data_IF_465460368326
#
_entry.id   IF_465460368326
#
_cell.length_a   1.000
_cell.length_b   1.000
_cell.length_c   1.000
_cell.angle_alpha   90.00
_cell.angle_beta   90.00
_cell.angle_gamma   90.00
#
_symmetry.space_group_name_H-M   'P 1'
#
loop_
_entity.id
_entity.type
_entity.pdbx_description
1 polymer ?
#
# COMPACT_ATOMS: atom_id res chain seq x y z
N UNK A 1 -53.58 -29.73 44.15
CA UNK A 1 -52.98 -31.41 43.62
C UNK A 1 -52.45 -31.04 42.34
N UNK A 2 -51.12 -31.19 42.73
CA UNK A 2 -49.80 -32.08 41.62
C UNK A 2 -49.74 -30.99 40.24
N UNK A 3 -48.41 -30.85 39.81
CA UNK A 3 -47.27 -31.10 40.66
C UNK A 3 -46.58 -32.31 40.23
N UNK A 4 -45.84 -32.78 38.87
CA UNK A 4 -44.96 -33.33 38.56
C UNK A 4 -45.47 -34.48 37.61
N UNK A 5 -45.20 -34.16 36.43
CA UNK A 5 -45.51 -35.38 35.14
C UNK A 5 -46.07 -34.38 33.71
N UNK A 6 -45.18 -34.27 32.95
CA UNK A 6 -44.01 -35.01 32.49
C UNK A 6 -43.04 -33.96 31.74
N UNK A 7 -41.83 -33.94 32.24
CA UNK A 7 -40.71 -32.91 31.84
C UNK A 7 -40.37 -34.12 30.42
N UNK A 8 -40.98 -34.03 29.46
CA UNK A 8 -40.25 -34.52 28.22
C UNK A 8 -40.45 -33.70 27.30
N UNK A 9 -39.13 -33.31 26.74
CA UNK A 9 -39.32 -32.89 25.01
C UNK A 9 -39.53 -31.46 24.63
N UNK A 10 -40.21 -30.24 25.70
CA UNK A 10 -39.27 -28.74 25.55
C UNK A 10 -38.35 -28.99 25.42
N UNK A 11 -37.33 -29.42 24.21
CA UNK A 11 -35.68 -29.51 23.36
C UNK A 11 -36.32 -30.22 21.82
N UNK A 12 -36.60 -29.18 21.40
CA UNK A 12 -36.33 -29.41 19.83
C UNK A 12 -36.81 -27.96 18.59
N UNK A 13 -36.84 -26.72 19.42
CA UNK A 13 -37.04 -25.56 18.77
C UNK A 13 -35.65 -24.34 19.17
N UNK A 14 -34.41 -24.67 19.11
CA UNK A 14 -33.30 -24.35 19.63
C UNK A 14 -32.05 -24.83 18.65
N UNK A 15 -31.97 -25.08 17.25
CA UNK A 15 -31.12 -25.92 17.12
C UNK A 15 -31.55 -25.66 15.62
N UNK A 16 -31.42 -24.01 15.31
CA UNK A 16 -31.26 -23.44 13.93
C UNK A 16 -30.44 -22.17 13.84
N UNK A 17 -29.74 -22.27 15.06
CA UNK A 17 -28.78 -21.23 14.92
C UNK A 17 -27.82 -21.49 13.89
N UNK A 18 -28.15 -20.76 12.44
CA UNK A 18 -27.04 -21.00 11.50
C UNK A 18 -25.62 -21.26 11.98
N UNK A 19 -24.95 -22.44 11.96
CA UNK A 19 -23.42 -22.32 12.11
C UNK A 19 -22.54 -21.36 10.61
N UNK A 20 -22.61 -20.62 11.00
CA UNK A 20 -22.51 -19.34 9.41
C UNK A 20 -21.97 -18.48 10.59
N UNK A 21 -21.03 -18.02 10.23
CA UNK A 21 -19.92 -16.78 10.60
C UNK A 21 -19.97 -16.05 11.93
N UNK A 22 -19.39 -16.49 12.50
CA UNK A 22 -18.81 -15.39 13.76
C UNK A 22 -17.38 -15.43 13.23
N UNK A 23 -16.90 -14.00 12.78
CA UNK A 23 -16.18 -13.24 11.86
C UNK A 23 -16.00 -13.70 10.34
N UNK A 24 -16.89 -12.77 9.34
CA UNK A 24 -16.66 -13.39 7.90
C UNK A 24 -15.94 -12.23 7.91
N UNK A 25 -14.15 -12.32 8.27
CA UNK A 25 -13.23 -10.49 7.95
C UNK A 25 -12.66 -10.93 6.55
N UNK A 26 -13.47 -11.02 5.29
CA UNK A 26 -13.11 -11.10 4.13
C UNK A 26 -12.32 -9.35 3.82
N UNK A 27 -11.31 -9.55 3.82
CA UNK A 27 -10.56 -8.24 3.47
C UNK A 27 -11.20 -7.69 2.12
N UNK A 28 -11.37 -6.34 1.39
CA UNK A 28 -11.39 -5.59 -0.06
C UNK A 28 -10.69 -5.46 -0.58
N UNK A 29 -10.48 -5.44 -1.60
CA UNK A 29 -9.56 -5.19 -2.96
C UNK A 29 -9.48 -3.48 -2.69
N UNK A 30 -8.29 -3.31 -2.54
CA UNK A 30 -7.60 -1.64 -2.76
C UNK A 30 -6.78 -1.10 -3.28
N UNK A 31 -7.18 -0.04 -4.66
CA UNK A 31 -5.86 0.33 -4.91
C UNK A 31 -5.22 2.18 -4.79
N UNK A 32 -4.14 1.97 -5.40
CA UNK A 32 -4.04 3.46 -4.89
C UNK A 32 -2.73 3.79 -6.67
N UNK A 33 -2.60 4.62 -6.97
CA UNK A 33 -1.71 5.07 -8.06
C UNK A 33 -0.56 5.99 -7.89
N UNK A 34 0.37 6.17 -7.89
CA UNK A 34 1.27 7.50 -7.67
C UNK A 34 1.79 7.39 -8.15
N UNK A 35 2.17 8.83 -8.23
CA UNK A 35 2.46 9.80 -9.72
C UNK A 35 3.73 11.27 -9.08
N UNK A 36 4.74 11.46 -9.68
CA UNK A 36 5.54 12.43 -9.46
C UNK A 36 6.14 12.69 -10.93
N UNK A 37 7.23 13.52 -9.86
CA UNK A 37 8.45 13.93 -10.88
C UNK A 37 10.15 14.27 -10.21
N UNK A 38 10.84 13.74 -10.18
CA UNK A 38 12.10 14.06 -10.30
C UNK A 38 12.87 14.69 -10.73
N UNK A 39 13.75 15.44 -10.36
CA UNK A 39 14.96 16.71 -10.57
C UNK A 39 16.02 15.98 -10.17
N UNK A 40 17.45 15.66 -10.60
CA UNK A 40 18.71 15.88 -10.11
C UNK A 40 19.80 17.19 -10.44
N UNK A 41 20.18 17.71 -9.90
CA UNK A 41 20.35 19.51 -10.52
C UNK A 41 20.03 20.40 -11.23
N UNK A 42 18.89 20.03 -11.14
CA UNK A 42 18.07 20.74 -12.09
C UNK A 42 17.95 20.49 -13.55
N UNK A 43 18.24 18.89 -14.01
CA UNK A 43 18.25 18.06 -14.54
C UNK A 43 16.73 17.06 -14.77
N UNK A 44 16.12 16.96 -15.47
CA UNK A 44 15.28 15.56 -15.01
C UNK A 44 15.50 14.19 -15.14
N UNK A 45 15.60 13.67 -13.50
CA UNK A 45 16.31 12.52 -13.08
C UNK A 45 15.41 11.01 -13.91
N UNK A 46 15.83 10.95 -15.42
CA UNK A 46 15.41 9.91 -15.58
C UNK A 46 16.23 8.14 -14.98
N UNK A 47 15.46 6.94 -14.89
CA UNK A 47 15.57 5.72 -15.11
C UNK A 47 15.98 5.55 -12.98
N UNK A 48 15.47 6.88 -12.78
CA UNK A 48 14.98 6.15 -11.51
C UNK A 48 14.13 5.45 -10.63
N UNK A 49 14.58 3.95 -9.84
CA UNK A 49 13.59 3.22 -9.28
C UNK A 49 12.67 3.28 -8.34
N UNK A 50 11.48 3.04 -8.76
CA UNK A 50 10.62 3.56 -7.58
C UNK A 50 9.71 2.25 -7.68
N UNK A 51 9.25 2.02 -6.14
CA UNK A 51 8.58 1.01 -5.94
C UNK A 51 7.96 0.76 -5.05
N UNK A 52 6.58 0.81 -5.10
CA UNK A 52 5.45 0.65 -4.36
C UNK A 52 5.08 -0.60 -3.45
N UNK A 53 4.91 0.03 -2.07
CA UNK A 53 4.82 -1.33 -1.03
C UNK A 53 3.85 -0.92 -0.73
N UNK A 54 3.14 -1.81 -0.10
CA UNK A 54 2.46 -1.89 1.42
C UNK A 54 2.87 -2.12 2.55
N UNK A 55 3.18 -1.25 3.85
CA UNK A 55 3.87 -1.62 5.33
C UNK A 55 2.90 -2.33 6.09
N UNK A 56 3.60 -3.16 6.26
CA UNK A 56 3.34 -4.74 6.92
C UNK A 56 3.85 -4.80 8.31
N UNK A 57 2.84 -5.39 8.95
CA UNK A 57 3.30 -5.16 10.51
C UNK A 57 4.66 -6.27 10.73
N UNK A 58 4.77 -7.12 9.95
CA UNK A 58 5.83 -7.76 9.81
C UNK A 58 6.73 -7.23 8.89
N UNK A 59 6.56 -7.68 7.63
CA UNK A 59 7.31 -7.30 6.37
C UNK A 59 6.17 -6.54 5.32
N UNK A 60 7.35 -5.18 4.71
CA UNK A 60 6.74 -5.18 3.72
C UNK A 60 6.22 -5.31 2.40
N UNK A 61 5.07 -5.71 1.71
CA UNK A 61 4.92 -6.11 0.33
C UNK A 61 4.69 -5.71 -0.46
N UNK A 62 5.78 -5.81 -1.56
CA UNK A 62 6.02 -5.01 -2.72
C UNK A 62 4.86 -5.55 -3.71
N UNK A 63 4.50 -4.35 -3.97
CA UNK A 63 2.76 -4.27 -4.82
C UNK A 63 3.34 -4.01 -6.37
N UNK A 64 3.85 -2.90 -6.54
CA UNK A 64 4.41 -2.71 -8.38
C UNK A 64 6.08 -2.25 -8.10
N UNK A 65 6.93 -1.98 -9.24
CA UNK A 65 7.83 -1.16 -9.53
C UNK A 65 8.01 -0.34 -10.79
N UNK A 66 8.08 0.72 -10.90
CA UNK A 66 8.63 1.48 -12.44
C UNK A 66 10.03 2.21 -11.98
N UNK A 67 10.71 2.43 -12.85
CA UNK A 67 11.33 3.72 -13.58
C UNK A 67 10.89 5.44 -13.98
N UNK A 68 11.57 5.47 -13.72
CA UNK A 68 11.24 7.23 -14.19
C UNK A 68 11.57 7.41 -15.86
N UNK A 69 10.69 8.16 -16.38
CA UNK A 69 10.75 8.52 -17.66
C UNK A 69 11.73 9.55 -18.14
N UNK A 70 12.31 9.83 -19.33
CA UNK A 70 13.30 11.01 -19.57
C UNK A 70 13.28 12.07 -19.58
N UNK A 71 11.68 12.33 -19.27
CA UNK A 71 11.10 13.98 -18.32
C UNK A 71 11.63 13.90 -16.59
N UNK A 72 11.73 12.78 -16.33
CA UNK A 72 12.17 12.62 -15.10
C UNK A 72 10.38 11.72 -14.60
N UNK A 73 9.48 12.12 -15.10
CA UNK A 73 8.26 11.45 -14.72
C UNK A 73 7.79 10.17 -14.51
N UNK A 74 7.10 9.87 -13.12
CA UNK A 74 6.93 8.53 -12.87
C UNK A 74 5.25 8.25 -12.69
N UNK A 75 4.92 7.12 -12.96
CA UNK A 75 3.57 6.22 -12.32
C UNK A 75 3.72 5.09 -11.86
N UNK A 76 3.33 4.65 -10.83
CA UNK A 76 3.26 3.20 -10.26
C UNK A 76 1.98 3.10 -9.16
N UNK A 77 1.31 1.89 -9.59
CA UNK A 77 0.19 1.39 -9.08
C UNK A 77 0.23 0.11 -8.72
N UNK A 78 -0.82 0.42 -7.35
CA UNK A 78 -0.87 -1.55 -6.85
C UNK A 78 -2.05 -1.78 -6.43
N UNK A 79 -2.44 -2.77 -6.23
CA UNK A 79 -3.72 -3.64 -5.64
C UNK A 79 -3.04 -4.23 -4.57
N UNK A 80 -3.85 -4.02 -3.34
CA UNK A 80 -3.89 -5.02 -1.75
C UNK A 80 -5.08 -5.34 -1.45
N UNK A 81 -5.30 -6.59 -0.91
CA UNK A 81 -6.35 -6.98 0.09
C UNK A 81 -6.23 -6.83 1.50
N UNK A 82 -6.87 -6.46 1.71
CA UNK A 82 -7.21 -5.47 3.41
C UNK A 82 -8.05 -5.55 4.13
N UNK A 83 -8.42 -6.25 5.39
CA UNK A 83 -9.85 -6.03 5.91
C UNK A 83 -10.26 -4.21 6.49
N UNK A 84 -8.88 -3.62 6.63
CA UNK A 84 -8.81 -1.98 6.68
C UNK A 84 -7.67 -1.64 5.89
N UNK A 85 -7.81 -0.08 5.80
CA UNK A 85 -7.15 0.60 4.73
C UNK A 85 -5.54 -0.41 4.56
N UNK A 86 -5.09 -0.07 3.54
CA UNK A 86 -3.65 -0.49 2.89
C UNK A 86 -2.80 0.84 3.88
N UNK A 87 -1.51 0.60 4.56
CA UNK A 87 -0.49 1.61 4.79
C UNK A 87 0.33 1.73 3.71
N UNK A 88 0.36 2.46 2.21
CA UNK A 88 1.19 2.48 1.09
C UNK A 88 2.02 3.03 1.60
N UNK A 89 3.33 3.20 0.90
CA UNK A 89 4.83 3.75 0.60
C UNK A 89 5.67 3.74 -0.32
N UNK A 90 6.15 4.79 -0.81
CA UNK A 90 7.04 3.99 -2.05
C UNK A 90 8.49 4.34 -1.31
N UNK A 91 9.13 3.79 -2.23
CA UNK A 91 10.88 3.60 -2.28
C UNK A 91 11.55 4.15 -3.53
N UNK A 92 12.02 5.01 -3.18
CA UNK A 92 12.70 5.68 -4.10
C UNK A 92 14.33 5.57 -4.03
N UNK A 93 15.00 5.00 -5.35
CA UNK A 93 16.11 4.92 -5.39
C UNK A 93 17.23 5.51 -6.67
N UNK A 94 18.16 6.15 -5.82
CA UNK A 94 18.46 7.10 -6.68
C UNK A 94 20.56 7.24 -6.32
N UNK A 95 20.96 7.31 -7.54
CA UNK A 95 22.77 7.99 -7.05
C UNK A 95 22.55 9.26 -7.64
N UNK A 96 21.64 9.88 -7.62
CA UNK A 96 21.98 11.51 -7.46
C UNK A 96 22.80 12.26 -6.43
N UNK A 97 23.87 13.05 -6.65
CA UNK A 97 24.72 13.33 -6.17
C UNK A 97 25.41 11.98 -4.54
N UNK A 98 25.62 10.97 -5.26
CA UNK A 98 25.77 10.05 -4.61
C UNK A 98 27.07 9.38 -5.31
N UNK A 99 27.99 8.48 -4.74
CA UNK A 99 29.25 8.28 -5.17
C UNK A 99 29.41 6.90 -4.61
N UNK A 100 28.88 6.29 -3.93
CA UNK A 100 28.61 5.27 -3.13
C UNK A 100 28.31 3.90 -4.24
N UNK A 101 28.56 2.71 -3.50
CA UNK A 101 28.44 1.48 -4.32
C UNK A 101 26.69 1.37 -4.72
N UNK A 102 25.63 1.57 -3.44
CA UNK A 102 24.67 1.31 -3.34
C UNK A 102 23.92 2.90 -3.84
N UNK A 103 22.44 2.61 -3.80
CA UNK A 103 21.86 3.87 -3.90
C UNK A 103 21.54 4.16 -2.88
N UNK A 104 20.96 5.35 -2.89
CA UNK A 104 20.22 6.62 -1.62
C UNK A 104 18.60 6.16 -2.16
N UNK A 105 18.47 5.73 -1.00
CA UNK A 105 16.56 5.29 -0.45
C UNK A 105 16.21 6.14 0.52
N UNK A 106 15.14 6.92 -0.31
CA UNK A 106 14.15 8.05 0.24
C UNK A 106 13.08 7.31 0.23
N UNK A 107 12.21 7.14 1.27
CA UNK A 107 11.19 6.62 1.46
C UNK A 107 10.09 7.78 2.17
N UNK A 108 8.83 7.29 1.05
CA UNK A 108 7.77 8.46 1.47
C UNK A 108 6.14 7.80 1.56
N UNK A 109 6.08 7.64 2.95
CA UNK A 109 3.93 7.09 2.98
C UNK A 109 3.15 8.21 2.26
N UNK A 110 2.41 7.13 1.94
CA UNK A 110 1.32 7.39 0.92
C UNK A 110 -0.09 8.17 1.59
N UNK A 111 -0.72 9.05 1.93
CA UNK A 111 -1.54 9.01 2.77
C UNK A 111 -2.56 8.63 2.35
N UNK A 112 -3.67 8.26 3.06
CA UNK A 112 -4.88 6.98 3.20
C UNK A 112 -5.67 7.54 2.29
N UNK A 113 -5.72 8.67 2.19
CA UNK A 113 -6.92 9.55 1.32
C UNK A 113 -6.76 9.14 -0.46
N UNK A 114 -5.49 8.99 -0.68
CA UNK A 114 -5.05 8.39 -1.92
C UNK A 114 -5.46 6.90 -2.40
N UNK A 115 -6.01 6.25 -1.35
CA UNK A 115 -6.74 5.04 -1.84
C UNK A 115 -7.86 4.78 -2.09
N UNK A 116 -8.09 4.10 -3.30
CA UNK A 116 -9.58 4.09 -3.64
C UNK A 116 -10.19 2.69 -3.26
N UNK A 117 -11.25 2.44 -3.32
CA UNK A 117 -12.29 1.00 -3.22
C UNK A 117 -12.70 0.71 -4.50
N UNK A 118 -12.57 1.78 -5.55
CA UNK A 118 -12.78 1.30 -7.08
C UNK A 118 -12.15 0.80 -7.69
N UNK A 119 -12.76 -0.11 -8.36
CA UNK A 119 -11.72 -1.00 -9.69
C UNK A 119 -11.11 -0.17 -10.68
N UNK A 120 -9.64 -0.24 -10.68
CA UNK A 120 -8.65 0.03 -11.90
C UNK A 120 -8.26 0.90 -10.96
N UNK A 121 -7.48 1.50 -11.99
CA UNK A 121 -6.01 2.29 -12.05
C UNK A 121 -6.37 3.92 -12.83
N UNK A 122 -7.52 4.14 -12.87
CA UNK A 122 -7.50 5.63 -13.62
C UNK A 122 -6.83 6.87 -13.09
N UNK A 123 -6.16 7.53 -14.09
CA UNK A 123 -5.27 8.82 -14.15
C UNK A 123 -6.11 9.97 -13.13
N UNK A 124 -7.72 9.88 -13.10
CA UNK A 124 -7.99 10.64 -12.14
C UNK A 124 -8.15 10.53 -10.56
N UNK A 125 -7.60 9.34 -10.47
CA UNK A 125 -7.52 8.90 -8.54
C UNK A 125 -5.89 8.53 -8.51
N UNK A 126 -5.07 9.29 -8.99
CA UNK A 126 -3.88 9.63 -8.56
C UNK A 126 -3.08 10.88 -7.84
N UNK A 127 -2.39 10.08 -6.66
CA UNK A 127 -2.22 11.00 -5.81
C UNK A 127 -0.59 11.06 -5.95
N UNK A 128 -0.26 12.40 -6.36
CA UNK A 128 0.95 13.42 -7.24
C UNK A 128 1.63 13.54 -6.04
N UNK A 129 2.75 13.54 -5.46
CA UNK A 129 3.52 13.37 -4.48
C UNK A 129 4.17 15.08 -4.71
N UNK A 130 3.67 15.32 -6.15
CA UNK A 130 5.11 16.69 -7.06
C UNK A 130 6.27 16.54 -7.36
N UNK A 131 6.46 17.51 -7.35
CA UNK A 131 8.15 17.76 -8.12
C UNK A 131 9.19 17.52 -6.92
N UNK A 132 9.97 16.57 -7.34
CA UNK A 132 11.20 16.64 -6.25
C UNK A 132 12.40 16.62 -6.35
N UNK A 133 13.48 17.24 -6.10
CA UNK A 133 15.02 17.16 -6.65
C UNK A 133 15.62 16.39 -5.64
N UNK A 134 15.88 15.59 -5.92
CA UNK A 134 16.96 14.43 -5.32
C UNK A 134 18.29 14.44 -5.06
N UNK A 135 18.59 15.87 -5.49
CA UNK A 135 19.72 16.87 -4.81
C UNK A 135 19.48 16.86 -3.05
N UNK A 136 18.35 17.16 -2.61
CA UNK A 136 17.89 17.71 -1.57
C UNK A 136 18.01 16.47 -0.75
N UNK A 137 18.32 17.12 1.08
CA UNK A 137 18.76 16.01 1.94
C UNK A 137 17.04 16.27 2.66
N UNK A 138 16.63 14.34 2.43
CA UNK A 138 15.13 14.24 3.12
C UNK A 138 15.73 13.26 4.25
N UNK A 139 14.65 13.71 5.11
CA UNK A 139 14.43 13.01 6.52
C UNK A 139 14.50 11.57 6.35
N UNK A 140 15.15 10.69 6.83
CA UNK A 140 15.07 9.02 6.81
C UNK A 140 15.57 8.55 5.58
N UNK A 141 16.42 9.18 4.98
CA UNK A 141 17.45 8.88 3.65
C UNK A 141 18.52 7.87 4.19
N UNK A 142 17.97 6.93 3.77
CA UNK A 142 19.28 5.71 3.90
C UNK A 142 20.14 5.63 2.42
N UNK A 143 21.11 4.45 2.37
CA UNK A 143 21.34 3.64 1.53
C UNK A 143 21.40 2.23 1.47
N UNK A 144 20.73 1.59 0.40
CA UNK A 144 20.18 0.37 0.22
C UNK A 144 21.00 -0.16 -1.01
N UNK A 145 21.21 -1.33 -1.02
CA UNK A 145 22.21 -2.20 -2.37
C UNK A 145 21.55 -2.92 -2.75
N UNK A 146 20.51 -3.59 -2.31
CA UNK A 146 19.24 -4.60 -2.50
C UNK A 146 18.23 -4.52 -3.05
N UNK A 147 18.16 -3.82 -4.15
CA UNK A 147 16.24 -3.31 -4.73
C UNK A 147 16.17 -4.21 -5.83
#
# INVERSE_FOLDING_TARGET
MNSQFVISLGCFFALLVPAGGLFNFIGTDQYVVVTGRFFCEGMPASDVLVKLYEDGTIYDTKLDSTRTYPDGTFRVAGQYTKIFDMDPKINIYHSCNHYGLCDKKITIEIPHEAISDRFGYDMDNSFDIGTLNLADGFSGESSDCIH
#
